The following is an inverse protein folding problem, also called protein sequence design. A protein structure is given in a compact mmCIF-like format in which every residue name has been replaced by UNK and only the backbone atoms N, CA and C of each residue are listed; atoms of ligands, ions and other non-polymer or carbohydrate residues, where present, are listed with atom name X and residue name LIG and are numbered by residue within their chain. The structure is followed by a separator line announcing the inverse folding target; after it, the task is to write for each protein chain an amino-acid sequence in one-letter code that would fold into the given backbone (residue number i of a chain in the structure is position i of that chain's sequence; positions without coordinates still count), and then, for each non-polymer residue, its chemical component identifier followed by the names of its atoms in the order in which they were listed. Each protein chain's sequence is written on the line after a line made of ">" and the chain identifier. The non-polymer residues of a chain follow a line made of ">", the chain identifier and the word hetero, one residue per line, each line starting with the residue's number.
data_IF_409424182857
#
_entry.id   IF_409424182857
#
_cell.length_a   1.000
_cell.length_b   1.000
_cell.length_c   1.000
_cell.angle_alpha   90.00
_cell.angle_beta   90.00
_cell.angle_gamma   90.00
#
_symmetry.space_group_name_H-M   'P 1'
#
loop_
_entity.id
_entity.type
_entity.pdbx_description
1 polymer ?
#
# COMPACT_ATOMS: atom_id res chain seq x y z
N UNK A 1 -10.18 -20.88 -34.77
CA UNK A 1 -9.63 -19.95 -34.79
C UNK A 1 -8.28 -19.20 -33.43
N UNK A 2 -9.18 -19.46 -32.25
CA UNK A 2 -8.64 -19.04 -31.27
C UNK A 2 -7.10 -19.98 -30.59
N UNK A 3 -7.41 -21.19 -30.96
CA UNK A 3 -6.15 -21.95 -30.83
C UNK A 3 -4.85 -21.50 -31.62
N UNK A 4 -5.11 -20.89 -32.89
CA UNK A 4 -4.14 -20.20 -33.65
C UNK A 4 -3.16 -19.48 -33.56
N UNK A 5 -4.36 -18.18 -32.72
CA UNK A 5 -4.01 -16.91 -32.37
C UNK A 5 -3.04 -17.01 -30.87
N UNK A 6 -3.56 -17.92 -30.11
CA UNK A 6 -2.45 -18.65 -29.16
C UNK A 6 -1.31 -19.37 -29.20
N UNK A 7 -1.13 -20.23 -30.07
CA UNK A 7 -0.43 -20.72 -30.58
C UNK A 7 0.57 -19.92 -31.69
N UNK A 8 0.28 -18.94 -32.10
CA UNK A 8 1.14 -17.70 -32.63
C UNK A 8 1.93 -16.67 -31.68
N UNK A 9 0.82 -16.49 -30.34
CA UNK A 9 1.50 -15.62 -29.53
C UNK A 9 2.49 -16.37 -28.49
N UNK A 10 2.01 -17.66 -28.50
CA UNK A 10 3.12 -18.74 -28.01
C UNK A 10 4.89 -18.89 -28.23
N UNK A 11 4.47 -19.00 -29.66
CA UNK A 11 6.06 -18.95 -30.75
C UNK A 11 6.62 -17.56 -30.15
N UNK A 12 5.69 -16.44 -30.24
CA UNK A 12 6.53 -15.44 -30.58
C UNK A 12 7.36 -15.21 -28.65
N UNK A 13 5.99 -15.23 -28.09
CA UNK A 13 6.85 -15.59 -26.69
C UNK A 13 8.03 -16.56 -26.10
N UNK A 14 8.14 -17.68 -26.67
CA UNK A 14 9.62 -18.03 -26.89
C UNK A 14 10.40 -17.91 -27.68
N UNK A 15 10.40 -17.05 -29.14
CA UNK A 15 11.35 -16.25 -29.53
C UNK A 15 12.51 -15.21 -28.91
N UNK A 16 12.04 -14.91 -27.27
CA UNK A 16 12.92 -14.60 -26.75
C UNK A 16 14.49 -14.83 -27.15
N UNK A 17 15.29 -15.60 -26.67
CA UNK A 17 16.68 -15.62 -27.15
C UNK A 17 17.29 -15.74 -28.45
N UNK A 18 16.23 -16.12 -29.40
CA UNK A 18 16.79 -15.85 -30.85
C UNK A 18 16.77 -14.74 -31.26
N UNK A 19 15.24 -13.78 -30.86
CA UNK A 19 15.40 -12.54 -31.13
C UNK A 19 16.77 -11.80 -30.47
N UNK A 20 17.03 -11.67 -29.02
CA UNK A 20 17.89 -11.19 -28.33
C UNK A 20 19.44 -11.06 -29.99
N UNK A 21 19.19 -12.22 -30.39
CA UNK A 21 20.73 -12.29 -31.37
C UNK A 21 20.60 -11.73 -32.64
N UNK A 22 19.53 -11.17 -32.63
CA UNK A 22 19.14 -10.14 -34.12
C UNK A 22 19.13 -8.84 -34.13
N UNK A 23 18.90 -8.17 -32.81
CA UNK A 23 18.93 -7.01 -31.98
C UNK A 23 17.02 -6.65 -32.50
N UNK A 24 16.20 -6.91 -32.83
CA UNK A 24 14.80 -7.25 -32.39
C UNK A 24 14.02 -7.24 -31.39
N UNK A 25 14.88 -7.32 -30.19
CA UNK A 25 13.88 -7.29 -29.12
C UNK A 25 12.93 -6.24 -28.53
N UNK A 26 13.32 -5.02 -28.80
CA UNK A 26 12.05 -4.27 -28.59
C UNK A 26 10.88 -4.37 -29.34
N UNK A 27 11.30 -4.88 -30.34
CA UNK A 27 10.21 -4.91 -31.33
C UNK A 27 9.40 -6.02 -31.00
N UNK A 28 9.83 -7.03 -30.32
CA UNK A 28 9.16 -8.22 -30.16
C UNK A 28 7.68 -7.62 -29.18
N UNK A 29 8.66 -6.97 -28.00
CA UNK A 29 7.84 -6.40 -26.92
C UNK A 29 7.05 -5.45 -27.36
N UNK A 30 7.30 -4.86 -28.15
CA UNK A 30 6.17 -4.13 -28.90
C UNK A 30 5.24 -4.34 -29.41
N UNK A 31 5.48 -5.35 -30.38
CA UNK A 31 4.29 -6.83 -30.66
C UNK A 31 3.50 -7.26 -29.74
N UNK A 32 3.99 -8.11 -28.71
CA UNK A 32 3.66 -9.29 -27.74
C UNK A 32 2.38 -7.01 -27.18
N UNK A 33 2.93 -6.96 -26.83
CA UNK A 33 2.21 -5.52 -25.98
C UNK A 33 1.29 -5.15 -26.24
N UNK A 34 1.22 -5.28 -27.56
CA UNK A 34 -0.46 -5.02 -28.61
C UNK A 34 -0.55 -6.38 -28.57
N UNK A 35 -0.73 -7.34 -29.00
CA UNK A 35 -1.22 -8.03 -29.23
C UNK A 35 -2.41 -8.91 -28.51
N UNK A 36 -1.66 -8.60 -26.83
CA UNK A 36 -2.43 -8.93 -25.85
C UNK A 36 -3.58 -7.81 -25.42
N UNK A 37 -3.72 -6.47 -25.83
CA UNK A 37 -4.97 -5.96 -25.99
C UNK A 37 -5.37 -6.48 -27.04
N UNK A 38 -5.50 -6.40 -28.04
CA UNK A 38 -5.92 -6.40 -29.39
C UNK A 38 -7.06 -8.05 -29.30
N UNK A 39 -6.47 -9.19 -28.78
CA UNK A 39 -6.99 -10.58 -28.85
C UNK A 39 -7.93 -10.42 -27.44
N UNK A 40 -9.31 -10.83 -27.63
CA UNK A 40 -10.20 -11.39 -26.91
C UNK A 40 -9.69 -13.07 -25.89
N UNK A 41 -8.39 -13.91 -26.79
CA UNK A 41 -8.33 -14.59 -26.28
C UNK A 41 -7.63 -14.97 -24.72
N UNK A 42 -7.44 -16.15 -23.90
CA UNK A 42 -6.46 -15.78 -22.98
C UNK A 42 -5.10 -15.67 -22.41
N UNK A 43 -4.74 -14.65 -23.32
CA UNK A 43 -3.29 -14.41 -23.95
C UNK A 43 -2.62 -13.97 -22.41
N UNK A 44 -3.65 -13.10 -21.76
CA UNK A 44 -3.58 -12.46 -20.62
C UNK A 44 -2.36 -13.31 -19.54
N UNK A 45 -3.12 -14.49 -19.47
CA UNK A 45 -2.52 -15.28 -18.04
C UNK A 45 -1.35 -15.69 -19.12
N UNK A 46 -1.16 -16.25 -19.96
CA UNK A 46 0.43 -16.97 -20.42
C UNK A 46 1.01 -15.98 -20.29
N UNK A 47 1.16 -14.36 -21.12
CA UNK A 47 1.89 -13.47 -20.74
C UNK A 47 2.12 -13.41 -19.47
N UNK A 48 1.54 -12.54 -18.49
CA UNK A 48 1.32 -12.84 -17.12
C UNK A 48 2.41 -14.21 -16.66
N UNK A 49 2.55 -15.34 -16.91
CA UNK A 49 2.80 -16.49 -16.79
C UNK A 49 4.11 -16.41 -16.91
N UNK A 50 4.31 -15.87 -18.12
CA UNK A 50 5.15 -15.77 -18.75
C UNK A 50 6.51 -14.68 -18.55
N UNK A 51 5.89 -13.55 -17.92
CA UNK A 51 6.64 -12.35 -17.29
C UNK A 51 6.83 -12.91 -15.63
N UNK A 52 5.93 -13.69 -14.98
CA UNK A 52 6.65 -13.76 -13.79
C UNK A 52 7.35 -14.79 -13.81
N UNK A 53 7.88 -15.78 -14.70
CA UNK A 53 8.69 -17.14 -14.97
C UNK A 53 10.36 -16.33 -14.80
N UNK A 54 10.27 -15.29 -15.33
CA UNK A 54 11.80 -14.46 -15.57
C UNK A 54 11.54 -12.95 -15.54
N UNK A 55 11.16 -12.62 -14.13
CA UNK A 55 9.91 -10.97 -13.65
C UNK A 55 11.56 -10.06 -14.35
N UNK A 56 12.69 -10.17 -14.06
CA UNK A 56 14.19 -9.14 -13.64
C UNK A 56 14.00 -9.29 -15.21
N UNK A 57 14.50 -10.14 -15.80
CA UNK A 57 14.77 -10.41 -17.26
C UNK A 57 13.48 -10.01 -18.31
N UNK A 58 12.42 -9.87 -17.85
CA UNK A 58 10.90 -9.60 -18.50
C UNK A 58 9.97 -8.38 -18.26
N UNK A 59 11.10 -7.23 -17.09
CA UNK A 59 10.56 -6.02 -17.10
C UNK A 59 9.94 -5.36 -17.97
N UNK A 60 10.69 -4.80 -18.98
CA UNK A 60 10.44 -4.03 -20.60
C UNK A 60 8.75 -4.75 -20.87
N UNK A 61 8.85 -6.23 -20.88
CA UNK A 61 7.68 -6.44 -21.55
C UNK A 61 6.09 -6.10 -20.48
N UNK A 62 6.57 -6.14 -18.90
CA UNK A 62 5.38 -5.62 -18.03
C UNK A 62 4.99 -4.51 -17.97
N UNK A 63 6.14 -3.81 -18.20
CA UNK A 63 5.99 -2.51 -18.36
C UNK A 63 5.26 -1.88 -19.85
N UNK A 64 5.84 -2.01 -21.08
CA UNK A 64 5.12 -2.00 -22.35
C UNK A 64 3.61 -2.70 -22.72
N UNK A 65 3.43 -3.55 -21.33
CA UNK A 65 2.08 -4.22 -21.88
C UNK A 65 0.62 -3.14 -20.74
N UNK A 66 1.49 -2.94 -19.44
CA UNK A 66 0.96 -2.47 -18.41
C UNK A 66 0.56 -1.17 -19.15
N UNK A 67 1.59 -0.23 -20.06
CA UNK A 67 1.54 1.59 -20.51
C UNK A 67 0.58 0.89 -21.77
N UNK A 68 0.57 -0.28 -22.33
CA UNK A 68 -0.49 -0.65 -23.49
C UNK A 68 -2.16 -0.52 -23.13
N UNK A 69 -2.64 -1.39 -21.96
CA UNK A 69 -3.96 -1.42 -21.41
C UNK A 69 -4.03 0.34 -20.91
N UNK A 70 -3.47 1.26 -20.50
CA UNK A 70 -3.75 2.26 -20.09
C UNK A 70 -3.56 2.97 -21.28
N UNK A 71 -2.96 3.31 -21.92
CA UNK A 71 -3.52 3.73 -23.48
C UNK A 71 -4.62 3.44 -24.17
N UNK A 72 -5.11 1.95 -24.03
CA UNK A 72 -6.31 1.58 -24.88
C UNK A 72 -7.67 2.28 -23.76
N UNK A 73 -7.49 2.44 -22.66
CA UNK A 73 -8.09 3.07 -21.66
C UNK A 73 -8.13 4.38 -21.97
N UNK A 74 -7.21 5.26 -22.40
CA UNK A 74 -7.26 6.63 -22.76
C UNK A 74 -7.72 6.80 -24.20
N UNK A 75 -7.51 5.73 -25.16
CA UNK A 75 -8.06 6.53 -26.27
C UNK A 75 -9.75 5.69 -26.52
N UNK A 76 -10.10 5.79 -25.27
CA UNK A 76 -11.79 5.26 -25.63
C UNK A 76 -12.78 6.18 -24.42
N UNK A 77 -11.83 7.37 -23.59
CA UNK A 77 -12.78 8.26 -23.15
C UNK A 77 -13.50 9.07 -23.81
N UNK A 78 -14.89 9.75 -23.24
CA UNK A 78 -14.68 9.10 -21.72
C UNK A 78 -15.53 7.77 -21.05
N UNK A 79 -15.85 6.99 -21.97
CA UNK A 79 -16.28 6.19 -21.50
C UNK A 79 -15.76 5.12 -21.74
N UNK A 80 -14.04 4.75 -21.54
CA UNK A 80 -12.82 4.11 -20.90
C UNK A 80 -13.13 3.08 -19.69
N UNK A 81 -12.80 1.95 -19.54
CA UNK A 81 -13.07 1.34 -19.06
C UNK A 81 -11.87 0.88 -18.03
N UNK A 82 -11.20 1.38 -16.99
CA UNK A 82 -10.23 0.78 -16.06
C UNK A 82 -10.15 -0.43 -15.99
N UNK A 83 -11.16 -1.87 -15.93
CA UNK A 83 -10.66 -3.22 -15.71
C UNK A 83 -9.50 -3.70 -16.54
N UNK A 84 -9.37 -3.58 -17.16
CA UNK A 84 -8.06 -4.17 -18.62
C UNK A 84 -6.93 -3.71 -17.64
N UNK A 85 -6.71 -2.49 -17.72
CA UNK A 85 -5.64 -2.00 -16.64
C UNK A 85 -5.54 -2.04 -15.74
N UNK A 86 -6.38 -2.55 -14.64
CA UNK A 86 -6.20 -2.45 -13.14
C UNK A 86 -5.88 -4.45 -13.42
N UNK A 87 -7.20 -5.03 -13.53
CA UNK A 87 -6.43 -6.43 -13.56
C UNK A 87 -5.33 -7.06 -14.71
N UNK A 88 -4.67 -6.15 -15.15
CA UNK A 88 -3.12 -6.47 -15.60
C UNK A 88 -2.25 -5.74 -14.23
N UNK A 89 -2.27 -4.56 -13.45
CA UNK A 89 -1.73 -4.24 -12.39
C UNK A 89 -1.23 -5.18 -11.12
N UNK A 90 -2.94 -5.32 -10.82
CA UNK A 90 -2.90 -6.50 -9.80
C UNK A 90 -2.36 -7.91 -10.27
N UNK A 91 -2.82 -8.12 -11.50
CA UNK A 91 -1.91 -9.68 -11.55
C UNK A 91 -0.51 -9.65 -11.78
N UNK A 92 0.15 -8.13 -12.13
CA UNK A 92 1.47 -8.37 -11.88
C UNK A 92 2.34 -8.02 -10.67
N UNK A 93 1.34 -7.36 -9.42
CA UNK A 93 1.39 -7.15 -8.26
C UNK A 93 1.79 -8.32 -7.45
N UNK A 94 0.15 -9.18 -7.57
CA UNK A 94 -0.21 -10.23 -6.78
C UNK A 94 1.21 -11.41 -7.34
N UNK A 95 1.49 -11.45 -8.76
CA UNK A 95 2.05 -12.67 -8.84
C UNK A 95 4.18 -12.28 -8.85
N UNK A 96 4.01 -10.93 -8.10
CA UNK A 96 5.21 -10.56 -7.43
C UNK A 96 5.47 -11.17 -5.96
N UNK A 97 4.17 -10.89 -5.26
CA UNK A 97 3.88 -11.11 -3.74
C UNK A 97 4.24 -12.85 -3.55
N UNK A 98 3.93 -13.69 -4.68
CA UNK A 98 3.94 -14.89 -4.55
C UNK A 98 5.80 -15.34 -4.51
N UNK A 99 6.35 -14.26 -5.17
CA UNK A 99 8.22 -14.83 -4.87
C UNK A 99 8.41 -14.77 -3.95
N UNK A 100 9.52 -15.54 -3.47
CA UNK A 100 10.23 -15.65 -2.62
C UNK A 100 11.47 -14.44 -1.99
N UNK A 101 12.24 -14.25 -3.61
CA UNK A 101 12.85 -13.28 -3.41
C UNK A 101 12.48 -12.03 -3.75
N UNK A 102 11.95 -10.96 -2.78
CA UNK A 102 12.25 -9.83 -3.61
C UNK A 102 12.85 -8.62 -3.05
N UNK A 103 13.81 -8.87 -2.86
CA UNK A 103 14.68 -7.92 -2.22
C UNK A 103 15.71 -7.10 -3.39
N UNK A 104 15.24 -7.11 -4.87
CA UNK A 104 15.78 -6.69 -5.62
C UNK A 104 14.85 -5.00 -6.20
N UNK A 105 13.91 -4.78 -4.65
CA UNK A 105 13.25 -3.35 -5.37
C UNK A 105 11.99 -3.89 -6.79
N UNK A 106 11.77 -4.78 -6.84
CA UNK A 106 11.33 -5.06 -8.04
C UNK A 106 9.47 -4.58 -8.20
N UNK A 107 9.25 -5.01 -6.92
CA UNK A 107 7.71 -4.84 -6.87
C UNK A 107 7.30 -3.30 -6.29
N UNK A 108 8.50 -2.22 -5.89
CA UNK A 108 8.78 -0.96 -5.51
C UNK A 108 8.79 -0.26 -7.05
N UNK A 109 9.34 -0.91 -8.33
CA UNK A 109 9.80 -0.54 -9.14
C UNK A 109 8.25 -0.75 -10.21
N UNK A 110 7.89 -1.53 -9.59
CA UNK A 110 6.27 -1.78 -10.77
C UNK A 110 5.00 -0.77 -10.39
N UNK A 111 5.23 -0.39 -9.41
CA UNK A 111 4.36 0.11 -8.29
C UNK A 111 4.60 1.56 -8.70
N UNK A 112 6.18 1.92 -8.77
CA UNK A 112 6.73 3.35 -9.18
C UNK A 112 6.23 4.10 -10.30
N UNK A 113 6.51 2.61 -10.94
CA UNK A 113 6.53 3.13 -12.91
C UNK A 113 4.95 3.05 -13.62
N UNK A 114 4.18 2.01 -12.37
CA UNK A 114 2.72 2.23 -13.05
C UNK A 114 2.02 3.28 -13.51
N UNK A 115 1.24 3.76 -14.66
CA UNK A 115 0.66 5.11 -14.70
C UNK A 115 0.05 5.62 -13.69
N UNK A 116 -0.85 4.26 -13.47
CA UNK A 116 -2.13 4.76 -12.51
C UNK A 116 -2.04 4.08 -11.24
N UNK A 117 -2.24 4.27 -9.76
CA UNK A 117 -2.58 3.36 -9.08
C UNK A 117 -3.92 3.30 -8.68
N UNK A 118 -4.89 2.08 -9.15
CA UNK A 118 -5.80 1.78 -9.05
C UNK A 118 -6.49 1.91 -7.46
N UNK A 119 -7.77 1.62 -6.78
CA UNK A 119 -8.08 1.54 -5.69
C UNK A 119 -7.59 -0.27 -5.27
N UNK A 120 -7.97 -0.97 -6.28
CA UNK A 120 -7.99 -2.42 -6.25
C UNK A 120 -5.92 -2.55 -5.97
N UNK A 121 -5.53 -2.43 -7.02
CA UNK A 121 -4.33 -1.93 -6.58
C UNK A 121 -3.26 -1.88 -5.62
N UNK A 122 -3.89 -0.36 -4.75
CA UNK A 122 -3.36 0.10 -3.87
C UNK A 122 -3.97 -1.22 -2.58
N UNK A 123 -4.78 -1.48 -2.36
CA UNK A 123 -5.34 -2.92 -1.48
C UNK A 123 -4.45 -4.18 -1.68
N UNK A 124 -3.82 -4.32 -3.05
CA UNK A 124 -2.49 -5.46 -2.84
C UNK A 124 -1.10 -4.63 -2.19
N UNK A 125 -0.96 -3.52 -2.71
CA UNK A 125 0.51 -2.55 -2.09
C UNK A 125 -0.26 -2.66 -0.40
N UNK A 126 -1.24 -2.32 0.36
CA UNK A 126 -1.98 -2.82 1.59
C UNK A 126 -1.22 -4.07 2.24
N UNK A 127 -1.86 -5.02 1.59
CA UNK A 127 -0.97 -6.18 1.87
C UNK A 127 0.31 -6.87 1.54
N UNK A 128 0.75 -6.40 0.78
CA UNK A 128 1.82 -6.19 0.50
C UNK A 128 2.74 -5.23 2.01
N UNK A 129 2.78 -4.36 2.70
CA UNK A 129 2.82 -3.67 3.65
C UNK A 129 2.48 -4.89 4.89
N UNK A 130 1.44 -5.61 4.84
CA UNK A 130 1.14 -6.41 6.38
C UNK A 130 2.00 -7.94 6.46
N UNK A 131 3.05 -8.13 5.37
CA UNK A 131 3.53 -8.84 5.26
C UNK A 131 4.92 -8.66 6.03
N UNK A 132 5.22 -9.31 7.20
CA UNK A 132 5.78 -9.05 8.59
C UNK A 132 7.51 -9.65 7.61
N UNK A 133 7.79 -10.16 6.34
CA UNK A 133 9.15 -10.35 6.18
C UNK A 133 9.80 -8.93 4.62
N UNK A 134 8.15 -7.99 4.46
CA UNK A 134 9.00 -7.25 3.34
C UNK A 134 7.96 -6.04 3.96
N UNK A 135 7.77 -5.97 5.40
CA UNK A 135 6.68 -4.51 5.86
C UNK A 135 7.81 -3.41 5.24
N UNK A 136 9.19 -3.00 5.83
CA UNK A 136 9.89 -2.34 5.56
C UNK A 136 10.26 -2.11 3.88
N UNK A 137 10.19 -2.84 2.89
CA UNK A 137 9.72 -2.21 1.61
C UNK A 137 8.22 -2.05 0.81
N UNK A 138 7.14 -2.31 1.99
CA UNK A 138 5.85 -2.14 1.78
C UNK A 138 6.33 -0.65 1.98
N UNK A 139 6.55 -0.49 3.56
CA UNK A 139 6.27 1.07 3.64
C UNK A 139 7.77 2.14 3.03
N UNK A 140 8.25 1.59 2.64
CA UNK A 140 9.63 2.44 1.89
C UNK A 140 8.58 2.53 0.20
N UNK A 141 7.85 1.70 -0.42
CA UNK A 141 7.35 2.02 -1.63
C UNK A 141 6.38 2.99 -1.18
N UNK A 142 5.19 2.89 -0.28
CA UNK A 142 4.22 3.86 0.11
C UNK A 142 4.79 5.17 0.01
N UNK A 143 5.88 5.25 1.16
CA UNK A 143 6.45 6.60 1.58
C UNK A 143 6.67 7.17 0.49
N UNK A 144 7.54 6.30 -1.16
CA UNK A 144 7.80 6.89 -2.30
C UNK A 144 6.71 7.29 -3.25
N UNK A 145 5.70 7.11 -2.87
CA UNK A 145 3.86 7.24 -3.49
C UNK A 145 3.97 8.61 -2.73
N UNK A 146 4.24 8.38 -1.89
CA UNK A 146 3.35 9.46 -1.40
C UNK A 146 4.42 11.46 -1.40
N UNK A 147 5.75 10.81 -1.83
CA UNK A 147 6.91 11.73 -2.04
C UNK A 147 6.60 12.27 -3.66
N UNK A 148 6.55 11.03 -4.12
CA UNK A 148 6.69 11.21 -6.31
C UNK A 148 4.93 11.43 -6.97
N UNK A 149 4.02 11.29 -5.96
CA UNK A 149 2.68 11.06 -6.58
C UNK A 149 1.85 12.13 -5.91
N UNK A 150 2.13 13.48 -5.65
CA UNK A 150 1.49 14.20 -5.12
C UNK A 150 -0.08 14.33 -5.80
N UNK A 151 -0.60 14.13 -6.36
CA UNK A 151 -1.75 13.89 -7.59
C UNK A 151 -3.33 13.25 -6.35
N UNK A 152 -2.30 12.27 -5.65
CA UNK A 152 -2.90 11.27 -4.92
C UNK A 152 -2.48 11.07 -2.93
N UNK A 153 -1.39 11.92 -2.99
CA UNK A 153 -0.94 12.02 -2.11
C UNK A 153 -1.65 11.42 -0.67
N UNK A 154 -2.66 11.86 -0.15
CA UNK A 154 -3.44 11.71 0.80
C UNK A 154 -3.98 10.21 0.75
N UNK A 155 -4.65 9.67 -0.27
CA UNK A 155 -4.78 8.07 -0.72
C UNK A 155 -3.52 7.30 -0.12
N UNK A 156 -2.51 7.69 -0.27
CA UNK A 156 -1.24 6.84 -0.36
C UNK A 156 -0.82 6.97 1.27
N UNK A 157 -1.16 8.35 1.61
CA UNK A 157 -1.01 8.65 3.11
C UNK A 157 -1.80 7.67 4.15
N UNK A 158 -2.70 7.73 3.59
CA UNK A 158 -4.15 7.14 4.52
C UNK A 158 -3.90 5.52 5.24
N UNK A 159 -3.42 4.89 3.98
CA UNK A 159 -2.91 3.78 3.71
C UNK A 159 -2.22 3.06 5.09
N UNK A 160 -0.89 4.49 4.99
CA UNK A 160 -0.03 4.05 5.61
C UNK A 160 -0.12 4.70 7.12
N UNK A 161 -1.09 4.98 7.67
CA UNK A 161 -1.92 5.80 8.84
C UNK A 161 -2.65 4.94 9.15
N UNK A 162 -3.55 4.27 8.83
CA UNK A 162 -4.05 2.95 9.02
C UNK A 162 -3.55 1.84 9.41
N UNK A 163 -2.02 1.19 8.87
CA UNK A 163 -1.35 0.61 8.90
C UNK A 163 -0.58 0.88 10.46
N UNK A 164 -0.70 2.35 11.03
CA UNK A 164 -0.11 2.58 12.61
C UNK A 164 -1.00 2.18 13.97
N UNK A 165 -1.61 1.83 12.85
CA UNK A 165 -2.78 0.59 14.30
C UNK A 165 -3.33 -0.91 13.87
N UNK A 166 -2.28 -1.21 13.16
CA UNK A 166 -2.71 -2.53 12.37
C UNK A 166 -2.29 -3.36 13.73
N UNK A 167 -2.89 -4.93 13.98
CA UNK A 167 -2.96 -5.91 14.82
C UNK A 167 -1.63 -6.63 15.23
N UNK A 168 -0.61 -6.60 13.76
CA UNK A 168 0.96 -7.06 13.85
C UNK A 168 1.02 -5.94 14.44
N UNK A 169 2.02 -6.26 15.60
CA UNK A 169 3.20 -5.35 15.94
C UNK A 169 4.55 -5.18 14.96
N UNK A 170 4.99 -5.75 14.23
CA UNK A 170 6.16 -5.40 13.12
C UNK A 170 5.66 -4.40 12.49
N UNK A 171 4.57 -4.78 11.57
CA UNK A 171 4.08 -3.89 10.77
C UNK A 171 3.54 -2.84 11.55
N UNK A 172 3.09 -2.44 12.80
CA UNK A 172 2.68 -1.20 13.06
C UNK A 172 3.75 -0.27 13.34
N UNK A 173 4.97 -0.97 14.16
CA UNK A 173 6.28 -0.50 14.48
C UNK A 173 6.66 0.15 13.35
N UNK A 174 6.91 -0.82 12.13
CA UNK A 174 7.58 -0.27 10.77
C UNK A 174 6.72 1.26 10.55
N UNK A 175 5.60 1.23 10.74
CA UNK A 175 4.25 2.29 10.16
C UNK A 175 4.71 3.31 10.82
N UNK A 176 4.83 3.61 12.07
CA UNK A 176 5.07 4.59 12.71
C UNK A 176 6.29 5.18 12.46
N UNK A 177 7.43 4.29 12.14
CA UNK A 177 8.83 4.98 11.84
C UNK A 177 8.88 5.40 11.22
N UNK A 178 8.35 4.70 9.72
CA UNK A 178 7.80 5.67 8.28
C UNK A 178 7.28 7.22 8.53
N UNK A 179 5.95 7.03 9.69
CA UNK A 179 5.20 8.49 9.65
C UNK A 179 6.32 9.29 10.58
N UNK A 180 6.92 8.98 11.24
CA UNK A 180 7.53 9.64 12.51
C UNK A 180 8.77 10.42 11.49
N UNK A 181 9.74 9.81 10.80
CA UNK A 181 10.39 10.29 9.97
C UNK A 181 9.46 11.60 9.18
N UNK A 182 8.71 10.92 8.13
CA UNK A 182 7.69 12.21 7.24
C UNK A 182 7.09 13.42 8.00
N UNK A 183 6.77 13.23 9.19
CA UNK A 183 6.23 14.15 10.28
C UNK A 183 7.82 15.19 10.20
N UNK A 184 8.37 15.12 10.22
CA UNK A 184 9.66 16.10 10.52
C UNK A 184 9.53 17.00 9.21
N UNK A 185 9.17 16.68 8.41
CA UNK A 185 8.34 17.47 7.13
C UNK A 185 6.98 18.18 7.28
N UNK A 186 7.03 19.52 7.13
CA UNK A 186 5.87 20.36 7.57
C UNK A 186 4.98 20.29 6.61
N UNK A 187 5.01 19.78 5.76
CA UNK A 187 3.54 19.78 4.56
C UNK A 187 2.81 18.39 4.85
N UNK A 188 2.65 17.39 5.62
CA UNK A 188 2.02 16.32 5.71
C UNK A 188 1.69 16.30 7.12
N UNK A 189 2.17 17.43 8.32
CA UNK A 189 1.94 17.36 9.93
C UNK A 189 0.39 17.52 10.17
N UNK A 190 -0.07 18.63 9.65
CA UNK A 190 -1.49 18.83 10.09
C UNK A 190 -2.73 17.40 9.55
N UNK A 191 -2.40 16.59 8.11
CA UNK A 191 -2.83 15.82 8.16
C UNK A 191 -2.87 14.43 9.19
N UNK A 192 -1.31 14.28 9.34
CA UNK A 192 -1.02 13.31 10.27
C UNK A 192 -1.54 13.62 11.38
N UNK A 193 -1.63 14.56 12.06
CA UNK A 193 -2.09 15.27 13.40
C UNK A 193 -4.20 15.01 14.00
N UNK A 194 -4.25 15.27 12.68
CA UNK A 194 -5.85 15.19 12.46
C UNK A 194 -6.40 13.58 12.56
N UNK A 195 -5.22 13.09 11.98
CA UNK A 195 -5.69 11.45 11.99
C UNK A 195 -5.74 10.74 13.14
N UNK A 196 -4.32 11.54 14.08
CA UNK A 196 -4.81 10.30 15.75
C UNK A 196 -5.59 10.97 16.03
N UNK A 197 -5.70 12.36 16.45
CA UNK A 197 -6.75 13.02 16.91
C UNK A 197 -7.89 12.09 16.78
N UNK A 198 -8.66 12.26 15.21
CA UNK A 198 -9.98 11.44 14.94
C UNK A 198 -9.96 10.39 15.85
N UNK A 199 -8.36 9.22 15.55
CA UNK A 199 -8.46 8.07 16.16
C UNK A 199 -8.90 8.15 17.83
N UNK A 200 -8.12 9.33 18.95
CA UNK A 200 -8.11 9.40 19.71
C UNK A 200 -9.44 9.52 20.44
N UNK A 201 -10.55 10.49 19.66
CA UNK A 201 -11.41 10.86 19.70
C UNK A 201 -12.69 9.61 19.73
N UNK A 202 -12.22 8.75 19.03
CA UNK A 202 -13.10 7.27 19.07
C UNK A 202 -13.37 6.70 20.80
N UNK A 203 -12.38 7.19 21.76
CA UNK A 203 -12.47 6.42 22.93
C UNK A 203 -13.48 7.26 23.59
N UNK A 204 -13.82 8.53 23.54
CA UNK A 204 -15.47 8.71 23.94
C UNK A 204 -16.33 7.99 23.76
N UNK A 205 -16.49 6.96 22.76
CA UNK A 205 -17.49 6.02 22.65
C UNK A 205 -18.25 5.23 23.06
N UNK A 206 -19.04 4.64 23.85
CA UNK A 206 -19.50 3.63 24.70
C UNK A 206 -18.85 2.27 24.30
N UNK A 207 -18.60 1.92 23.12
CA UNK A 207 -18.31 0.68 22.74
C UNK A 207 -17.37 1.22 21.55
N UNK A 208 -15.86 0.39 20.98
CA UNK A 208 -15.15 0.54 19.98
C UNK A 208 -15.89 0.53 18.65
N UNK A 209 -15.66 1.38 18.09
CA UNK A 209 -16.60 1.40 16.63
C UNK A 209 -16.12 0.48 15.66
N UNK A 210 -16.81 0.12 14.43
CA UNK A 210 -16.45 -0.70 13.50
C UNK A 210 -15.31 -0.98 12.93
N UNK A 211 -14.82 0.68 12.74
CA UNK A 211 -13.43 0.50 11.71
C UNK A 211 -11.94 -0.07 12.89
N UNK A 212 -12.47 0.10 14.03
CA UNK A 212 -11.51 -0.87 14.85
C UNK A 212 -11.16 -2.32 13.97
N UNK A 213 -12.33 -2.97 14.47
CA UNK A 213 -11.74 -4.49 13.75
C UNK A 213 -11.59 -4.91 12.00
N UNK A 214 -11.42 -3.75 11.36
CA UNK A 214 -11.69 -3.81 9.93
C UNK A 214 -12.80 -4.21 9.43
N UNK A 215 -14.16 -3.84 9.85
CA UNK A 215 -15.23 -4.68 9.67
C UNK A 215 -15.50 -3.38 8.95
N UNK A 216 -16.53 -3.73 7.42
CA UNK A 216 -17.59 -2.72 6.95
C UNK A 216 -17.94 -1.64 7.55
N UNK A 217 -18.42 -0.31 7.25
CA UNK A 217 -18.84 0.52 8.23
C UNK A 217 -19.79 0.30 9.13
N UNK A 218 -21.04 -0.80 8.04
CA UNK A 218 -22.34 -0.90 8.39
C UNK A 218 -22.02 -2.01 9.16
N UNK A 219 -21.29 -2.69 9.78
CA UNK A 219 -20.94 -3.75 10.30
C UNK A 219 -21.09 -2.96 11.93
N UNK A 220 -22.59 -3.71 12.83
CA UNK A 220 -22.44 -3.35 14.68
C UNK A 220 -21.52 -4.29 15.14
N UNK A 221 -20.34 -3.80 15.77
CA UNK A 221 -19.59 -4.90 16.20
C UNK A 221 -20.16 -4.28 17.92
N UNK A 222 -20.54 -5.18 18.87
CA UNK A 222 -20.96 -5.04 19.89
C UNK A 222 -20.29 -5.82 21.10
N UNK A 223 -19.10 -5.18 20.81
CA UNK A 223 -18.08 -5.50 21.81
C UNK A 223 -17.70 -4.28 22.75
N UNK A 224 -17.41 -4.71 24.05
CA UNK A 224 -16.71 -4.00 24.67
C UNK A 224 -15.19 -3.49 24.08
N UNK A 225 -14.56 -2.48 25.64
CA UNK A 225 -13.00 -2.21 25.05
C UNK A 225 -12.52 -2.64 25.65
N UNK A 226 -11.35 -3.29 24.91
CA UNK A 226 -10.29 -3.93 25.17
C UNK A 226 -8.94 -3.16 25.44
N UNK A 227 -8.16 -3.30 26.23
CA UNK A 227 -6.55 -2.97 26.15
C UNK A 227 -6.12 -2.32 24.52
N UNK A 228 -5.97 -3.19 23.96
CA UNK A 228 -5.68 -3.77 22.72
C UNK A 228 -6.25 -2.71 21.71
N UNK A 229 -7.68 -2.53 21.74
CA UNK A 229 -8.37 -1.26 20.99
C UNK A 229 -8.30 -0.53 21.59
N UNK A 230 -8.02 -0.14 22.80
CA UNK A 230 -7.71 1.25 23.73
C UNK A 230 -6.19 1.91 22.67
N UNK A 231 -5.44 0.85 22.94
CA UNK A 231 -4.14 0.91 22.79
C UNK A 231 -4.01 1.57 20.79
N UNK A 232 -4.86 1.00 20.20
CA UNK A 232 -5.07 1.10 18.39
C UNK A 232 -4.93 2.33 18.53
N UNK A 233 -6.13 2.87 19.37
CA UNK A 233 -6.73 4.50 18.86
C UNK A 233 -5.48 5.32 19.72
N UNK A 234 -4.59 4.96 20.57
CA UNK A 234 -3.25 5.70 20.99
C UNK A 234 -1.82 5.46 20.28
N UNK A 235 -1.50 4.51 19.88
CA UNK A 235 -0.22 4.50 18.91
C UNK A 235 -0.20 5.23 18.03
N UNK A 236 -0.43 6.14 16.76
CA UNK A 236 -0.16 7.39 16.06
C UNK A 236 0.10 8.52 17.12
N UNK A 237 -0.96 8.67 18.06
CA UNK A 237 -1.08 10.09 19.11
C UNK A 237 0.21 10.15 19.92
N UNK A 238 0.55 8.89 20.57
CA UNK A 238 1.90 8.43 21.53
C UNK A 238 3.05 8.68 20.83
N UNK A 239 2.81 8.07 19.60
CA UNK A 239 4.18 8.45 18.41
C UNK A 239 4.68 9.56 18.25
N UNK A 240 3.43 10.46 17.94
CA UNK A 240 3.96 12.18 17.37
C UNK A 240 4.11 13.24 19.00
N UNK A 241 3.67 12.75 20.07
CA UNK A 241 3.54 13.19 21.46
C UNK A 241 5.07 13.69 21.83
N UNK A 242 6.00 13.02 21.60
CA UNK A 242 7.26 13.80 22.12
C UNK A 242 8.00 14.69 20.86
N UNK A 243 7.31 14.73 19.69
CA UNK A 243 7.62 15.79 18.62
C UNK A 243 6.71 16.88 18.75
N UNK A 244 5.40 16.90 19.29
CA UNK A 244 3.85 18.06 19.24
C UNK A 244 3.80 18.31 20.70
N UNK A 245 4.10 18.53 22.03
CA UNK A 245 3.84 18.44 22.93
C UNK A 245 1.92 19.42 23.25
N UNK A 246 1.63 19.88 22.30
CA UNK A 246 0.50 20.72 22.26
C UNK A 246 -0.32 19.66 22.30
N UNK A 247 -0.31 18.75 21.72
CA UNK A 247 -1.35 17.50 21.78
C UNK A 247 -1.82 17.00 22.86
N UNK A 248 -1.29 17.29 23.74
CA UNK A 248 -1.50 16.76 25.63
C UNK A 248 -2.69 17.26 25.66
N UNK A 249 -3.36 18.26 25.29
CA UNK A 249 -3.96 19.21 25.28
C UNK A 249 -5.47 18.64 25.22
N UNK A 250 -5.59 17.72 23.82
CA UNK A 250 -6.68 17.00 22.89
C UNK A 250 -6.88 15.60 24.18
N UNK A 251 -5.76 15.27 24.15
CA UNK A 251 -5.84 14.00 25.67
C UNK A 251 -6.58 14.65 26.62
N UNK A 252 -6.45 15.16 27.62
CA UNK A 252 -7.34 15.75 28.70
C UNK A 252 -8.47 15.95 28.13
N UNK A 253 -9.20 16.27 27.26
CA UNK A 253 -10.34 16.57 27.23
C UNK A 253 -10.89 15.31 26.65
N UNK A 254 -10.37 14.37 26.01
CA UNK A 254 -10.65 13.08 25.63
C UNK A 254 -11.18 12.27 27.43
N UNK A 255 -10.28 12.43 27.80
CA UNK A 255 -9.91 11.65 29.21
C UNK A 255 -10.90 12.35 30.18
N UNK A 256 -11.41 13.69 30.08
CA UNK A 256 -12.73 13.76 30.82
C UNK A 256 -13.91 13.22 30.99
N UNK A 257 -14.24 12.95 29.80
CA UNK A 257 -15.59 12.33 28.84
C UNK A 257 -15.10 10.47 28.67
N UNK A 258 -13.71 10.09 28.83
CA UNK A 258 -13.70 8.76 28.89
C UNK A 258 -14.34 7.47 29.50
N UNK A 259 -14.44 6.42 29.63
CA UNK A 259 -15.13 5.28 30.99
C UNK A 259 -13.48 5.15 31.24
N UNK A 260 -13.91 5.11 32.59
CA UNK A 260 -12.66 4.98 34.06
C UNK A 260 -11.82 3.56 33.21
N UNK A 261 -12.21 2.55 32.39
CA UNK A 261 -11.61 1.69 32.05
C UNK A 261 -10.14 2.02 31.15
N UNK A 262 -10.87 2.86 30.12
CA UNK A 262 -10.06 3.88 28.68
C UNK A 262 -8.70 4.84 29.85
N UNK A 263 -9.69 5.59 30.74
CA UNK A 263 -9.09 6.14 31.56
C UNK A 263 -7.53 5.42 32.00
N UNK A 264 -7.81 3.87 32.80
CA UNK A 264 -6.81 3.32 33.19
C UNK A 264 -5.98 2.68 32.39
N UNK A 265 -6.42 2.76 31.36
CA UNK A 265 -5.19 2.39 29.97
C UNK A 265 -4.69 3.54 29.50
N UNK A 266 -5.08 4.30 29.50
CA UNK A 266 -4.10 5.99 28.80
C UNK A 266 -3.11 6.37 29.81
N UNK A 267 -4.02 5.80 31.51
CA UNK A 267 -2.45 6.71 32.15
C UNK A 267 -1.24 5.81 32.33
N UNK A 268 -1.68 4.33 32.33
CA UNK A 268 -0.38 3.35 31.81
C UNK A 268 0.43 3.93 30.83
N UNK A 269 -0.08 3.79 29.83
CA UNK A 269 0.65 3.71 28.29
C UNK A 269 1.16 4.72 27.66
N UNK A 270 0.39 6.50 28.97
CA UNK A 270 1.05 7.97 28.50
C UNK A 270 2.19 7.97 29.55
N UNK A 271 2.52 7.22 30.50
CA UNK A 271 3.81 7.29 31.55
C UNK A 271 5.09 6.91 30.42
N UNK A 272 5.45 6.38 29.57
CA UNK A 272 6.18 5.90 29.00
C UNK A 272 6.90 7.12 27.79
N UNK A 273 5.85 7.58 27.43
CA UNK A 273 6.23 8.79 26.42
C UNK A 273 6.53 9.95 26.67
N UNK A 274 6.11 10.07 27.87
CA UNK A 274 6.43 11.65 28.77
C UNK A 274 7.50 11.96 29.51
N UNK A 275 8.21 10.74 29.80
CA UNK A 275 9.33 10.59 30.52
C UNK A 275 10.16 10.61 29.80
N UNK A 276 11.52 12.34 30.24
CA UNK A 276 12.01 12.12 29.76
C UNK A 276 13.37 11.48 29.24
N UNK A 277 13.88 11.24 28.15
CA UNK A 277 14.81 10.38 27.51
C UNK A 277 16.19 11.05 28.39
N UNK A 278 16.37 10.29 29.32
CA UNK A 278 17.84 10.54 29.96
C UNK A 278 18.58 10.39 28.76
N UNK A 279 19.37 11.55 28.38
CA UNK A 279 20.68 11.24 27.27
C UNK A 279 21.32 11.04 28.03
N UNK A 280 22.38 9.73 28.12
CA UNK A 280 23.07 9.42 28.14
C UNK A 280 24.10 10.00 27.25
N UNK A 281 24.80 11.06 28.41
CA UNK A 281 25.89 12.01 27.77
C UNK A 281 27.41 10.64 28.05
N UNK A 282 27.87 11.16 26.71
CA UNK A 282 29.00 10.53 26.52
C UNK A 282 30.25 10.26 28.19
#
# INVERSE_FOLDING_TARGET
>A
MEKLKLSAVKRILRAERAVACSGAAQARVKILASLVTQFEVPLKSEVLAFILDDVRGRLDLAFAWLFQEYNVYLSQLPAGSLERYDQCLIGLLAGLQEKPDQKDGIFTKVVLEAPLITESALEVIRKYCEDESRTYLGMSTLRDLIFKRPSRQFQYLHVLLDLSSHEKDKVRQQALLFIKRMYEKDQLREYVEKFALNYLQLLVHPNPPSVLFGADKDTEVAAPWTEETIKQCLYLYLALLPHNHKLIHELASVYTEAIADIKRTVLRVIEQPVRPRKVALP
#
